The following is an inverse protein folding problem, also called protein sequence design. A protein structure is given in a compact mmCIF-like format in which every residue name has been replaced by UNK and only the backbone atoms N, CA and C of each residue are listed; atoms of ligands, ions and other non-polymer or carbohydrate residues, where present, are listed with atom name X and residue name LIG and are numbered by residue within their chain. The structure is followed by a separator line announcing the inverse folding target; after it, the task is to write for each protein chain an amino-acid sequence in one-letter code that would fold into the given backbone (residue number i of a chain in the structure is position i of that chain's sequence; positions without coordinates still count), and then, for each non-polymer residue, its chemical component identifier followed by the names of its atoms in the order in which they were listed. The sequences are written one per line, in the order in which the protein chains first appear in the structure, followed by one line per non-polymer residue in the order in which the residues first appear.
data_IF_001091122149
#
_entry.id   IF_001091122149
#
_cell.length_a   1.000
_cell.length_b   1.000
_cell.length_c   1.000
_cell.angle_alpha   90.00
_cell.angle_beta   90.00
_cell.angle_gamma   90.00
#
_symmetry.space_group_name_H-M   'P 1'
#
loop_
_entity.id
_entity.type
_entity.pdbx_description
1 polymer ?
#
# COMPACT_ATOMS: atom_id res chain seq x y z
N UNK A 1 43.89 -3.06 29.67
CA UNK A 1 42.02 -2.31 29.76
C UNK A 1 41.54 -3.28 28.06
N UNK A 2 41.12 -4.40 27.77
CA UNK A 2 40.39 -4.92 26.85
C UNK A 2 39.09 -4.54 26.79
N UNK A 3 38.41 -3.96 25.57
CA UNK A 3 37.54 -2.78 25.11
C UNK A 3 36.59 -4.14 24.94
N UNK A 4 35.63 -5.26 25.24
CA UNK A 4 35.07 -5.88 24.93
C UNK A 4 34.12 -5.33 23.55
N UNK A 5 34.72 -6.45 22.00
CA UNK A 5 33.58 -6.39 21.63
C UNK A 5 32.03 -6.75 21.36
N UNK A 6 31.34 -6.63 20.76
CA UNK A 6 30.12 -7.69 20.71
C UNK A 6 30.09 -8.62 19.46
N UNK A 7 30.90 -9.85 19.74
CA UNK A 7 30.98 -10.68 18.65
C UNK A 7 29.07 -11.35 18.31
N UNK A 8 28.80 -10.40 17.40
CA UNK A 8 27.26 -10.64 17.17
C UNK A 8 27.67 -11.59 15.44
N UNK A 9 27.64 -13.17 16.29
CA UNK A 9 27.63 -14.21 15.54
C UNK A 9 26.82 -13.86 14.43
N UNK A 10 27.30 -13.83 13.15
CA UNK A 10 26.58 -14.67 11.91
C UNK A 10 26.23 -16.24 12.29
N UNK A 11 25.33 -16.10 12.87
CA UNK A 11 24.21 -17.11 12.60
C UNK A 11 23.65 -16.94 10.75
N UNK A 12 23.98 -18.22 10.47
CA UNK A 12 23.68 -18.42 9.05
C UNK A 12 22.26 -18.54 9.34
N UNK A 13 21.24 -17.63 8.62
CA UNK A 13 19.97 -17.44 8.60
C UNK A 13 19.47 -18.34 7.39
N UNK A 14 18.78 -19.87 8.17
CA UNK A 14 18.38 -20.48 7.30
C UNK A 14 17.20 -20.11 6.48
N UNK A 15 17.07 -19.62 5.24
CA UNK A 15 15.63 -19.94 4.34
C UNK A 15 14.69 -20.41 4.63
N UNK A 16 13.80 -19.98 4.76
CA UNK A 16 12.44 -20.72 5.21
C UNK A 16 11.58 -20.72 6.42
N UNK A 17 11.21 -18.90 6.63
CA UNK A 17 10.39 -18.59 7.13
C UNK A 17 9.42 -17.45 6.63
N UNK A 18 9.28 -17.94 5.79
CA UNK A 18 8.01 -17.39 4.72
C UNK A 18 7.02 -17.10 5.44
N UNK A 19 6.86 -16.25 6.45
CA UNK A 19 5.92 -16.02 7.61
C UNK A 19 4.85 -15.67 6.88
N UNK A 20 3.97 -16.47 6.03
CA UNK A 20 2.04 -16.45 4.68
C UNK A 20 1.60 -15.71 5.75
N UNK A 21 2.13 -14.43 5.98
CA UNK A 21 0.74 -13.36 7.04
C UNK A 21 -0.84 -13.70 5.98
N UNK A 22 -1.58 -14.54 6.94
CA UNK A 22 -2.78 -14.07 5.90
C UNK A 22 -3.13 -12.87 5.57
N UNK A 23 -3.81 -12.94 4.18
CA UNK A 23 -4.78 -11.90 3.86
C UNK A 23 -5.89 -10.96 4.64
N UNK A 24 -5.76 -10.44 4.89
CA UNK A 24 -7.10 -9.42 5.63
C UNK A 24 -8.25 -9.26 4.52
N UNK A 25 -9.04 -10.21 4.92
CA UNK A 25 -10.21 -9.88 4.42
C UNK A 25 -11.30 -8.18 4.78
N UNK A 26 -11.83 -7.85 3.82
CA UNK A 26 -12.82 -7.08 3.91
C UNK A 26 -13.95 -7.28 3.15
N UNK A 27 -14.80 -7.98 3.11
CA UNK A 27 -15.83 -8.06 2.17
C UNK A 27 -17.32 -7.19 1.94
N UNK A 28 -17.30 -6.40 2.91
CA UNK A 28 -18.04 -5.22 2.69
C UNK A 28 -17.84 -3.72 2.83
N UNK A 29 -16.26 -3.94 2.71
CA UNK A 29 -15.82 -2.56 2.84
C UNK A 29 -15.90 -1.91 1.19
N UNK A 30 -17.07 -0.47 1.35
CA UNK A 30 -16.83 0.01 -0.16
C UNK A 30 -16.16 1.65 0.10
N UNK A 31 -15.87 1.69 1.32
CA UNK A 31 -15.46 2.98 1.68
C UNK A 31 -14.40 2.79 2.26
N UNK A 32 -13.22 3.50 2.11
CA UNK A 32 -12.01 3.78 3.00
C UNK A 32 -11.29 5.43 3.00
N UNK A 33 -11.63 6.27 4.76
CA UNK A 33 -10.85 6.76 4.38
C UNK A 33 -9.99 6.76 5.65
N UNK A 34 -8.37 6.93 4.60
CA UNK A 34 -6.87 6.76 5.34
C UNK A 34 -6.17 8.09 5.62
N UNK A 35 -6.59 9.38 5.36
CA UNK A 35 -5.98 10.22 5.82
C UNK A 35 -5.32 10.40 7.31
N UNK A 36 -4.25 11.15 7.30
CA UNK A 36 -3.83 11.21 8.59
C UNK A 36 -3.03 9.86 9.02
N UNK A 37 -2.85 9.17 8.24
CA UNK A 37 -2.43 7.41 8.77
C UNK A 37 -0.51 7.63 8.15
N UNK A 38 -0.01 6.67 8.61
CA UNK A 38 1.36 6.21 7.77
C UNK A 38 1.24 5.55 6.66
N UNK A 39 2.23 5.51 5.66
CA UNK A 39 2.11 4.68 4.38
C UNK A 39 1.89 3.69 4.65
N UNK A 40 2.35 3.16 5.66
CA UNK A 40 2.56 1.51 5.71
C UNK A 40 1.11 1.24 5.20
N UNK A 41 0.42 1.81 6.21
CA UNK A 41 -1.53 1.47 6.00
C UNK A 41 -2.09 1.75 4.94
N UNK A 42 -1.31 2.30 4.21
CA UNK A 42 -1.96 2.94 2.85
C UNK A 42 -1.80 1.50 2.05
N UNK A 43 -0.42 1.37 2.13
CA UNK A 43 0.40 0.18 1.52
C UNK A 43 -0.70 -1.08 1.75
N UNK A 44 -0.61 -1.29 3.19
CA UNK A 44 -1.58 -2.56 3.59
C UNK A 44 -2.76 -3.02 2.61
N UNK A 45 -3.89 -1.56 2.44
CA UNK A 45 -4.66 -1.67 1.37
C UNK A 45 -4.74 -1.79 0.43
N UNK A 46 -3.84 -1.18 0.07
CA UNK A 46 -3.57 -0.82 -1.81
C UNK A 46 -2.58 -2.49 -2.36
N UNK A 47 -2.35 -3.69 -1.85
CA UNK A 47 -1.27 -4.41 -1.79
C UNK A 47 -2.53 -5.83 -1.59
N UNK A 48 -2.61 -6.08 -3.00
CA UNK A 48 -3.53 -7.34 -2.77
C UNK A 48 -2.74 -8.66 -2.16
N UNK A 49 -1.44 -8.72 -2.19
CA UNK A 49 -0.71 -9.36 -1.20
C UNK A 49 -1.04 -9.46 0.29
N UNK A 50 -1.79 -8.22 0.44
CA UNK A 50 -1.97 -7.88 1.95
C UNK A 50 -3.45 -7.76 2.30
N UNK A 51 -4.04 -7.10 1.17
CA UNK A 51 -5.59 -7.34 2.06
C UNK A 51 -6.11 -6.93 0.27
N UNK A 52 -7.62 -7.79 1.51
CA UNK A 52 -8.70 -8.15 -0.25
C UNK A 52 -9.89 -7.25 0.23
N UNK A 53 -10.28 -6.66 -0.50
CA UNK A 53 -11.42 -5.56 -0.51
C UNK A 53 -11.67 -5.42 -1.92
N UNK A 54 -12.96 -6.75 -2.24
CA UNK A 54 -13.32 -6.94 -3.26
C UNK A 54 -14.60 -5.58 -4.05
N UNK A 55 -15.21 -4.95 -2.65
CA UNK A 55 -16.13 -3.81 -3.07
C UNK A 55 -15.81 -2.26 -2.85
N UNK A 56 -14.39 -2.65 -2.27
CA UNK A 56 -13.88 -1.04 -2.40
C UNK A 56 -14.08 -0.42 -3.71
N UNK A 57 -14.70 0.91 -3.65
CA UNK A 57 -14.56 1.72 -4.92
C UNK A 57 -14.22 3.27 -4.50
N UNK A 58 -14.40 3.38 -3.13
CA UNK A 58 -14.17 4.94 -2.83
C UNK A 58 -12.88 5.29 -1.73
N UNK A 59 -11.95 5.75 -1.69
CA UNK A 59 -10.64 6.20 -1.22
C UNK A 59 -10.94 7.26 -1.11
N UNK A 60 -10.77 8.01 -0.12
CA UNK A 60 -10.11 9.08 0.33
C UNK A 60 -9.09 9.03 1.16
N UNK A 61 -8.09 9.94 0.30
CA UNK A 61 -6.60 9.83 0.90
C UNK A 61 -5.46 11.63 0.44
N UNK A 62 -4.47 11.53 1.03
CA UNK A 62 -3.68 12.52 0.28
C UNK A 62 -2.52 12.49 -0.75
N UNK A 63 -2.63 13.22 -1.85
CA UNK A 63 -2.31 13.04 -3.44
C UNK A 63 -0.53 12.64 -2.77
N UNK A 64 -0.06 13.35 -2.27
CA UNK A 64 1.30 13.00 -2.56
C UNK A 64 1.48 11.41 -1.20
N UNK A 65 0.56 10.95 -0.30
CA UNK A 65 0.62 9.99 0.30
C UNK A 65 0.63 8.81 -0.90
N UNK A 66 -0.41 8.69 -1.46
CA UNK A 66 -1.21 7.86 -2.50
C UNK A 66 -0.15 8.01 -3.51
N UNK A 67 0.78 8.76 -4.38
CA UNK A 67 1.63 8.72 -5.17
C UNK A 67 2.98 8.48 -4.64
N UNK A 68 3.68 7.96 -3.24
CA UNK A 68 4.78 7.89 -2.67
C UNK A 68 4.18 6.32 -2.74
N UNK A 69 3.21 5.76 -1.93
CA UNK A 69 2.94 4.60 -1.85
C UNK A 69 2.94 3.13 -3.31
N UNK A 70 2.26 4.32 -4.67
CA UNK A 70 2.17 3.98 -5.74
C UNK A 70 3.63 3.77 -6.56
N UNK A 71 4.36 4.42 -6.16
CA UNK A 71 5.51 4.33 -6.32
C UNK A 71 5.56 5.77 -8.17
N UNK A 72 4.46 6.77 -7.80
CA UNK A 72 4.35 7.85 -8.71
C UNK A 72 3.52 6.75 -10.09
N UNK A 73 2.10 5.99 -9.57
CA UNK A 73 1.43 5.10 -9.93
C UNK A 73 1.90 4.24 -11.27
N UNK A 74 3.21 3.69 -10.37
CA UNK A 74 4.17 2.67 -11.74
C UNK A 74 4.27 0.99 -11.17
N UNK A 75 3.90 0.71 -9.77
CA UNK A 75 3.95 0.08 -9.12
C UNK A 75 2.82 -1.05 -9.47
N UNK A 76 2.96 -2.33 -10.12
CA UNK A 76 2.37 -2.84 -10.35
C UNK A 76 1.06 -3.74 -9.48
N UNK A 77 2.25 -4.18 -8.19
CA UNK A 77 1.43 -4.49 -7.26
C UNK A 77 0.03 -4.22 -6.33
N UNK A 78 0.15 -2.68 -6.33
CA UNK A 78 -0.76 -1.89 -5.98
C UNK A 78 -2.16 -1.79 -7.07
N UNK A 79 -1.64 -2.16 -8.06
CA UNK A 79 -2.53 -1.59 -9.00
C UNK A 79 -4.09 -2.49 -9.55
N UNK A 80 -4.32 -3.57 -8.80
CA UNK A 80 -5.22 -4.54 -8.93
C UNK A 80 -6.10 -4.06 -8.09
N UNK A 81 -5.86 -3.89 -7.02
CA UNK A 81 -6.98 -2.84 -6.05
C UNK A 81 -7.59 -1.98 -6.40
N UNK A 82 -6.66 -0.78 -7.09
CA UNK A 82 -7.11 0.55 -7.60
C UNK A 82 -7.17 0.01 -8.42
N UNK A 83 -7.68 -0.68 -9.50
CA UNK A 83 -8.44 -0.75 -10.60
C UNK A 83 -10.34 -0.62 -10.57
N UNK A 84 -10.74 -1.72 -9.36
CA UNK A 84 -12.32 -1.28 -8.76
C UNK A 84 -12.47 0.28 -8.17
N UNK A 85 -11.42 1.12 -7.66
CA UNK A 85 -11.43 2.73 -7.31
C UNK A 85 -12.00 3.18 -8.17
N UNK A 86 -13.69 3.73 -7.97
CA UNK A 86 -14.31 4.81 -8.75
C UNK A 86 -14.50 6.26 -8.63
N UNK A 87 -13.95 6.32 -7.30
CA UNK A 87 -14.01 7.47 -6.63
C UNK A 87 -12.61 7.81 -6.00
N UNK A 88 -11.72 9.15 -6.27
CA UNK A 88 -10.70 9.17 -5.78
C UNK A 88 -11.02 10.43 -4.98
N UNK A 89 -10.90 10.74 -3.69
CA UNK A 89 -10.76 12.10 -2.78
C UNK A 89 -9.50 12.55 -2.59
N UNK A 90 -8.95 13.54 -2.66
CA UNK A 90 -7.91 14.47 -2.33
C UNK A 90 -8.51 15.62 -1.61
N UNK A 91 -7.93 15.92 -0.38
CA UNK A 91 -7.87 17.16 0.15
C UNK A 91 -7.18 18.52 -0.75
N UNK A 92 -6.56 17.71 -1.37
CA UNK A 92 -5.58 18.75 -2.13
C UNK A 92 -5.26 18.13 -3.60
N UNK A 93 -5.05 19.07 -4.63
CA UNK A 93 -4.74 18.66 -6.07
C UNK A 93 -3.92 19.83 -6.26
N UNK A 94 -2.71 19.63 -6.85
CA UNK A 94 -1.91 20.19 -7.16
C UNK A 94 -1.45 20.30 -9.05
N UNK A 95 -1.57 19.17 -9.41
CA UNK A 95 -1.75 18.03 -10.81
C UNK A 95 -2.15 16.61 -11.00
N UNK A 96 -3.09 16.50 -11.81
CA UNK A 96 -3.56 15.25 -12.40
C UNK A 96 -2.57 14.58 -13.19
N UNK A 97 -1.66 13.70 -13.15
CA UNK A 97 -0.65 12.91 -13.96
C UNK A 97 -1.87 11.98 -14.82
N UNK A 98 -0.85 11.89 -16.44
CA UNK A 98 -1.11 11.01 -17.14
C UNK A 98 -1.37 9.46 -16.43
N UNK A 99 -0.95 9.15 -16.04
CA UNK A 99 -0.87 7.63 -15.16
C UNK A 99 -2.21 7.45 -14.48
N UNK A 100 -2.50 8.76 -13.69
CA UNK A 100 -3.36 8.16 -12.84
C UNK A 100 -4.74 7.94 -13.40
N UNK A 101 -4.99 7.65 -14.91
CA UNK A 101 -5.83 7.37 -15.70
C UNK A 101 -5.79 5.63 -15.62
N UNK A 102 -4.50 5.38 -16.24
CA UNK A 102 -4.07 4.11 -16.49
C UNK A 102 -4.18 3.61 -14.66
N UNK A 103 -3.80 4.02 -14.04
CA UNK A 103 -3.80 3.37 -12.64
C UNK A 103 -5.11 3.19 -12.25
N UNK A 104 -5.86 3.94 -12.19
CA UNK A 104 -7.47 3.85 -11.83
C UNK A 104 -8.56 4.31 -13.26
N UNK A 105 -8.89 3.25 -13.42
CA UNK A 105 -9.66 3.32 -14.79
C UNK A 105 -11.27 3.82 -14.69
N UNK A 106 -11.55 3.49 -13.67
CA UNK A 106 -12.51 3.63 -13.28
C UNK A 106 -13.01 5.49 -12.66
N UNK A 107 -12.33 5.73 -12.19
CA UNK A 107 -12.30 7.50 -11.80
C UNK A 107 -12.66 8.50 -12.73
#
# INVERSE_FOLDING_TARGET
MNVMSPLWNFGRYKADNIQLYSIIEYPNLTKLNIKFVDNYYIEQFLLDTKTHAPYLTEIEVFYDQLRTVTENFTRDATRHNCANIKRLIFEKIIAYPQELSLYFPSV
#
